data_IF_455947987988
#
_entry.id   IF_455947987988
#
_cell.length_a   1.000
_cell.length_b   1.000
_cell.length_c   1.000
_cell.angle_alpha   90.00
_cell.angle_beta   90.00
_cell.angle_gamma   90.00
#
_symmetry.space_group_name_H-M   'P 1'
#
loop_
_entity.id
_entity.type
_entity.pdbx_description
1 polymer ?
#
# COMPACT_ATOMS: atom_id res chain seq x y z
N UNK A 1 -4.49 21.86 -11.19
CA UNK A 1 -3.37 21.90 -9.73
C UNK A 1 -3.80 20.26 -9.73
N UNK A 2 -2.78 19.29 -9.27
CA UNK A 2 -2.82 17.71 -9.23
C UNK A 2 -3.52 18.05 -8.07
N UNK A 3 -4.34 16.68 -8.09
CA UNK A 3 -5.08 15.97 -6.97
C UNK A 3 -4.08 15.79 -5.99
N UNK A 4 -5.07 15.89 -5.02
CA UNK A 4 -3.93 15.41 -3.31
C UNK A 4 -4.73 14.04 -2.69
N UNK A 5 -4.68 13.64 -2.05
CA UNK A 5 -5.04 12.63 -1.14
C UNK A 5 -5.87 13.08 -0.48
N UNK A 6 -6.00 13.74 0.01
CA UNK A 6 -6.98 14.09 0.85
C UNK A 6 -8.86 14.83 -0.24
N UNK A 7 -7.87 15.43 -1.77
CA UNK A 7 -9.10 16.06 -2.58
C UNK A 7 -9.68 14.06 -3.07
N UNK A 8 -8.92 13.25 -3.30
CA UNK A 8 -9.10 12.00 -3.22
C UNK A 8 -10.05 11.21 -2.37
N UNK A 9 -9.59 11.25 -0.56
CA UNK A 9 -10.52 10.77 0.26
C UNK A 9 -11.79 11.09 0.22
N UNK A 10 -12.33 12.38 -0.15
CA UNK A 10 -13.30 12.91 -0.10
C UNK A 10 -14.77 12.19 -0.97
N UNK A 11 -14.25 11.66 -1.96
CA UNK A 11 -15.14 10.38 -2.92
C UNK A 11 -15.34 9.22 -2.66
N UNK A 12 -13.61 8.38 -2.08
CA UNK A 12 -13.30 7.73 -1.92
C UNK A 12 -14.32 6.71 -0.04
N UNK A 13 -14.62 8.09 0.53
CA UNK A 13 -15.31 7.97 2.29
C UNK A 13 -16.98 7.56 1.43
N UNK A 14 -17.39 7.61 -0.03
CA UNK A 14 -18.73 7.84 -0.18
C UNK A 14 -18.65 6.27 -0.34
N UNK A 15 -17.66 5.59 -0.70
CA UNK A 15 -17.99 4.15 -1.15
C UNK A 15 -18.14 3.34 -0.17
N UNK A 16 -19.31 2.41 0.49
CA UNK A 16 -19.57 1.21 1.36
C UNK A 16 -19.36 0.12 0.48
N UNK A 17 -18.40 -0.97 1.58
CA UNK A 17 -17.94 -2.21 1.08
C UNK A 17 -16.45 -2.67 1.69
N UNK A 18 -16.62 -3.48 1.26
CA UNK A 18 -15.09 -3.90 1.26
C UNK A 18 -14.52 -4.25 -0.04
N UNK A 19 -13.10 -3.13 0.07
CA UNK A 19 -12.32 -3.00 -1.12
C UNK A 19 -10.74 -2.81 -0.68
N UNK A 20 -9.83 -2.50 -2.16
CA UNK A 20 -8.74 -2.51 -2.17
C UNK A 20 -8.40 -2.46 -3.72
N UNK A 21 -8.05 -1.01 -3.69
CA UNK A 21 -7.59 -0.73 -5.30
C UNK A 21 -6.93 0.30 -5.70
N UNK A 22 -6.23 -0.13 -6.61
CA UNK A 22 -5.37 0.74 -7.09
C UNK A 22 -5.87 1.40 -8.78
N UNK A 23 -5.84 3.01 -8.75
CA UNK A 23 -7.03 3.15 -9.53
C UNK A 23 -5.21 4.39 -10.76
N UNK A 24 -5.08 4.70 -12.10
CA UNK A 24 -4.73 5.14 -12.45
C UNK A 24 -5.00 6.57 -12.89
N UNK A 25 -4.55 7.81 -12.53
CA UNK A 25 -5.08 8.81 -13.20
C UNK A 25 -4.13 8.88 -14.59
N UNK A 26 -4.56 9.18 -15.61
CA UNK A 26 -3.86 9.51 -17.09
C UNK A 26 -3.62 10.80 -16.53
N UNK A 27 -4.94 11.30 -16.53
CA UNK A 27 -5.18 13.72 -16.82
C UNK A 27 -3.52 13.94 -15.97
N UNK A 28 -3.40 13.20 -14.30
CA UNK A 28 -2.64 13.92 -13.15
C UNK A 28 -1.25 13.11 -13.19
N UNK A 29 -0.90 12.05 -13.97
CA UNK A 29 -0.04 11.06 -14.07
C UNK A 29 0.19 11.03 -12.68
N UNK A 30 -1.12 10.47 -12.17
CA UNK A 30 -1.12 10.10 -10.77
C UNK A 30 -1.73 8.90 -10.93
N UNK A 31 -0.72 7.83 -10.00
CA UNK A 31 -1.71 6.54 -8.83
C UNK A 31 -2.38 6.23 -7.83
N UNK A 32 -3.53 6.40 -7.84
CA UNK A 32 -4.10 5.85 -6.26
C UNK A 32 -4.16 5.09 -5.73
N UNK A 33 -3.95 4.71 -4.80
CA UNK A 33 -4.21 3.04 -3.85
C UNK A 33 -4.87 3.74 -2.64
N UNK A 34 -6.40 3.27 -2.79
CA UNK A 34 -7.02 3.17 -1.20
C UNK A 34 -6.99 1.69 -0.72
N UNK A 35 -7.65 1.75 0.98
CA UNK A 35 -8.44 0.44 1.22
C UNK A 35 -9.32 1.20 2.00
N UNK A 36 -10.41 0.23 2.33
CA UNK A 36 -11.38 0.35 2.82
C UNK A 36 -11.11 0.87 4.37
N UNK A 37 -11.94 1.46 5.14
CA UNK A 37 -12.07 2.22 6.59
C UNK A 37 -11.63 0.97 7.68
N UNK A 38 -12.09 -0.31 7.62
CA UNK A 38 -11.40 -1.75 8.38
C UNK A 38 -10.31 -2.05 7.62
N UNK A 39 -9.82 -1.77 6.92
CA UNK A 39 -8.81 -2.26 5.81
C UNK A 39 -8.91 -4.24 5.62
N UNK A 40 -10.14 -4.17 5.57
CA UNK A 40 -10.40 -5.97 5.19
C UNK A 40 -9.66 -6.34 4.22
N UNK A 41 -9.43 -5.72 2.77
CA UNK A 41 -9.05 -5.81 1.74
C UNK A 41 -7.36 -5.87 1.77
N UNK A 42 -6.49 -7.04 1.74
CA UNK A 42 -5.12 -6.47 1.58
C UNK A 42 -4.85 -5.61 0.45
N UNK A 43 -3.96 -4.94 0.63
CA UNK A 43 -2.92 -4.17 -0.79
C UNK A 43 -1.33 -2.93 0.13
N UNK A 44 -0.69 -4.07 -0.50
CA UNK A 44 0.96 -3.93 -0.23
C UNK A 44 1.60 -3.47 -0.97
N UNK A 45 2.39 -2.26 -1.13
CA UNK A 45 3.13 -2.06 -2.26
C UNK A 45 4.83 -1.70 -1.61
N UNK A 46 5.73 -1.66 -2.24
CA UNK A 46 6.91 -1.77 -2.33
C UNK A 46 7.97 -0.66 -3.66
N UNK A 47 8.94 -0.24 -3.01
CA UNK A 47 9.56 1.06 -4.17
C UNK A 47 10.67 -0.08 -4.04
N UNK A 48 11.06 0.02 -5.65
CA UNK A 48 12.12 -0.67 -6.44
C UNK A 48 12.79 0.67 -7.17
N UNK A 49 13.79 0.98 -6.77
CA UNK A 49 14.60 2.25 -7.73
C UNK A 49 13.41 3.16 -7.94
N UNK A 50 12.94 3.18 -9.16
CA UNK A 50 11.84 4.50 -9.36
C UNK A 50 10.46 3.88 -9.82
N UNK A 51 10.56 2.50 -9.49
CA UNK A 51 8.83 1.86 -9.82
C UNK A 51 8.37 1.55 -8.33
N UNK A 52 7.31 2.17 -8.52
CA UNK A 52 6.50 1.67 -6.97
C UNK A 52 5.59 0.56 -7.92
N UNK A 53 5.78 -0.53 -6.98
CA UNK A 53 5.15 -2.06 -7.44
C UNK A 53 3.69 -2.22 -6.37
N UNK A 54 2.77 -2.68 -6.28
CA UNK A 54 1.68 -3.45 -5.63
C UNK A 54 0.75 -4.61 -5.72
N UNK A 55 0.64 -4.71 -4.75
CA UNK A 55 -0.46 -6.10 -4.94
C UNK A 55 -1.09 -6.40 -3.88
N UNK A 56 -2.19 -7.47 -4.42
CA UNK A 56 -3.23 -7.30 -2.83
C UNK A 56 -2.38 -8.48 -1.63
N UNK A 57 -1.21 -9.06 -2.46
CA UNK A 57 -0.52 -10.00 -1.71
C UNK A 57 1.29 -9.84 -2.10
N UNK A 58 2.04 -10.17 -0.93
CA UNK A 58 3.70 -10.01 -1.16
C UNK A 58 3.86 -10.48 -2.02
N UNK A 59 3.46 -11.73 -2.22
CA UNK A 59 3.87 -12.93 -3.22
C UNK A 59 3.89 -12.74 -4.95
N UNK A 60 2.89 -11.23 -4.69
CA UNK A 60 2.55 -10.73 -5.96
C UNK A 60 3.49 -9.94 -7.11
N UNK A 61 4.28 -9.61 -5.44
CA UNK A 61 5.26 -8.57 -5.95
C UNK A 61 6.49 -8.94 -6.67
N UNK A 62 7.00 -10.34 -6.78
CA UNK A 62 7.82 -11.28 -7.70
C UNK A 62 6.98 -11.13 -8.75
N UNK A 63 6.40 -10.95 -9.28
CA UNK A 63 6.38 -10.67 -10.87
C UNK A 63 7.37 -9.58 -11.32
N UNK A 64 7.46 -8.84 -10.59
CA UNK A 64 8.74 -7.66 -10.87
C UNK A 64 10.14 -8.02 -10.77
N UNK A 65 11.11 -8.13 -11.69
CA UNK A 65 12.75 -8.63 -11.51
C UNK A 65 13.28 -8.31 -10.42
N UNK A 66 13.21 -7.18 -10.16
CA UNK A 66 14.15 -6.76 -9.06
C UNK A 66 13.72 -6.98 -7.63
N UNK A 67 12.21 -7.35 -7.87
CA UNK A 67 12.13 -7.57 -6.39
C UNK A 67 12.79 -9.13 -5.64
N UNK A 68 13.57 -8.96 -4.41
CA UNK A 68 14.15 -9.54 -3.95
C UNK A 68 13.48 -10.05 -2.34
N UNK A 69 12.44 -11.19 -2.06
CA UNK A 69 12.18 -10.95 -0.62
C UNK A 69 13.22 -11.03 0.09
N UNK A 70 13.18 -9.80 1.11
CA UNK A 70 14.23 -10.06 2.39
C UNK A 70 13.19 -9.61 3.71
N UNK A 71 13.78 -10.27 4.59
CA UNK A 71 13.30 -10.52 5.99
C UNK A 71 13.24 -9.46 6.42
N UNK A 72 12.65 -8.52 7.16
CA UNK A 72 12.70 -7.29 8.36
C UNK A 72 13.18 -7.55 9.68
N UNK A 73 14.12 -7.73 10.22
CA UNK A 73 14.16 -8.39 11.52
C UNK A 73 13.71 -7.42 12.30
N UNK A 74 13.91 -6.09 11.97
CA UNK A 74 13.06 -5.12 13.09
C UNK A 74 12.00 -4.97 13.16
N UNK A 75 10.77 -5.45 11.68
CA UNK A 75 9.08 -5.68 12.21
C UNK A 75 9.58 -7.15 12.29
N UNK A 76 10.03 -8.37 12.07
CA UNK A 76 10.21 -9.83 13.32
C UNK A 76 10.40 -9.48 14.62
N UNK A 77 11.17 -8.76 15.19
CA UNK A 77 11.25 -8.49 16.37
C UNK A 77 10.05 -7.36 17.19
N UNK A 78 9.32 -6.52 16.58
CA UNK A 78 8.37 -5.89 16.89
C UNK A 78 7.23 -7.19 16.94
N UNK A 79 6.94 -7.95 15.95
CA UNK A 79 5.80 -8.55 16.03
C UNK A 79 5.74 -9.79 16.93
N UNK A 80 7.42 -10.02 17.51
CA UNK A 80 7.66 -11.23 18.64
C UNK A 80 7.08 -10.40 19.88
N UNK A 81 7.27 -8.99 20.48
CA UNK A 81 7.05 -8.28 21.23
C UNK A 81 5.58 -8.05 21.26
N UNK A 82 4.99 -7.64 20.31
CA UNK A 82 3.73 -7.57 20.43
C UNK A 82 2.53 -7.89 20.05
N UNK A 83 2.46 -9.11 19.06
CA UNK A 83 1.89 -9.74 18.54
C UNK A 83 1.69 -9.28 17.31
N UNK A 84 1.33 -8.08 17.23
CA UNK A 84 0.82 -7.47 15.94
C UNK A 84 1.36 -6.32 15.47
N UNK A 85 1.53 -6.10 14.27
CA UNK A 85 2.25 -4.81 13.35
C UNK A 85 2.25 -3.90 13.97
N UNK A 86 3.08 -3.23 14.78
CA UNK A 86 2.87 -1.64 15.11
C UNK A 86 2.03 -0.75 14.03
N UNK A 87 2.71 -0.60 12.50
CA UNK A 87 2.73 0.11 11.65
C UNK A 87 2.50 -0.32 10.51
N UNK A 88 2.57 0.37 9.43
CA UNK A 88 2.49 -0.33 8.55
C UNK A 88 3.29 -1.14 7.35
N UNK A 89 4.13 -1.95 8.46
CA UNK A 89 5.12 -3.05 7.90
C UNK A 89 4.56 -4.27 7.98
N UNK A 90 5.31 -5.19 7.00
CA UNK A 90 5.42 -6.47 7.21
C UNK A 90 6.67 -7.14 7.39
N UNK A 91 6.56 -8.68 7.33
CA UNK A 91 7.95 -9.31 7.81
C UNK A 91 8.54 -8.98 6.54
N UNK A 92 8.94 -8.49 5.44
CA UNK A 92 9.32 -8.65 4.31
C UNK A 92 9.49 -6.68 4.03
N UNK A 93 11.09 -6.62 4.07
CA UNK A 93 11.50 -5.48 3.65
C UNK A 93 11.58 -4.62 3.19
N UNK A 94 11.51 -3.33 3.21
CA UNK A 94 10.68 -2.06 2.13
C UNK A 94 8.90 -2.56 2.23
N UNK A 95 8.74 -3.80 2.07
CA UNK A 95 6.80 -4.05 1.53
C UNK A 95 6.18 -3.14 3.15
N UNK A 96 5.30 -2.37 2.23
CA UNK A 96 4.43 -1.61 3.20
C UNK A 96 3.07 -1.98 2.81
N UNK A 97 2.35 -2.26 4.02
CA UNK A 97 0.88 -1.95 3.42
C UNK A 97 0.17 -0.70 3.71
N UNK A 98 -0.79 -0.34 2.34
CA UNK A 98 -1.42 0.90 2.72
C UNK A 98 -2.42 0.72 4.08
N UNK A 99 -2.59 1.40 4.35
CA UNK A 99 -3.22 2.01 5.95
C UNK A 99 -4.69 1.38 5.43
N UNK A 100 -5.57 0.80 6.25
CA UNK A 100 -6.33 1.19 6.75
C UNK A 100 -7.31 2.53 6.74
N UNK A 101 -8.71 2.57 5.83
CA UNK A 101 -8.82 3.83 5.48
C UNK A 101 -8.22 5.11 4.97
N UNK A 102 -7.05 4.06 4.31
CA UNK A 102 -6.08 5.56 3.99
C UNK A 102 -6.01 5.61 2.21
N UNK A 103 -5.62 7.09 2.09
CA UNK A 103 -5.26 7.20 0.00
C UNK A 103 -4.02 7.47 0.12
N UNK A 104 -3.14 6.38 -0.86
CA UNK A 104 -1.95 7.35 -0.87
C UNK A 104 -1.99 7.44 -2.45
N UNK A 105 -1.15 8.65 -2.84
CA UNK A 105 -1.12 9.53 -4.38
C UNK A 105 0.35 9.05 -4.47
N UNK A 106 0.56 8.99 -5.56
CA UNK A 106 1.98 8.53 -5.87
C UNK A 106 2.55 9.40 -7.35
N UNK A 107 2.93 10.49 -7.14
CA UNK A 107 3.21 10.64 -9.13
C UNK A 107 4.17 10.04 -9.52
N UNK A 108 4.41 10.12 -10.75
CA UNK A 108 5.50 9.75 -11.47
C UNK A 108 6.06 10.93 -12.09
#
# INVERSE_FOLDING_TARGET
QKASAKDHGDWIKQLDGMFAFALWDAHNNQLVLARDEMGIKPLVRSLIGSSLIFSSEVKGLRAHPGFEPQLDEQALMARLVWEYPLDATTLFLDVHQVRPGCVEVWSL
#
